data_IF_475543423099
#
_entry.id   IF_475543423099
#
_cell.length_a   1.000
_cell.length_b   1.000
_cell.length_c   1.000
_cell.angle_alpha   90.00
_cell.angle_beta   90.00
_cell.angle_gamma   90.00
#
_symmetry.space_group_name_H-M   'P 1'
#
loop_
_entity.id
_entity.type
_entity.pdbx_description
1 polymer ?
#
# COMPACT_ATOMS: atom_id res chain seq x y z
N UNK A 331 25.73 22.52 1.02
CA UNK A 331 24.60 22.16 1.87
C UNK A 331 24.86 20.90 2.68
N UNK A 332 23.97 20.60 3.62
CA UNK A 332 24.11 19.42 4.47
C UNK A 332 23.32 18.24 3.90
N UNK A 333 23.13 18.25 2.59
CA UNK A 333 22.39 17.18 1.92
C UNK A 333 23.20 15.89 1.89
N UNK A 334 24.38 15.94 1.25
CA UNK A 334 25.27 14.78 1.15
C UNK A 334 25.90 14.40 2.50
N UNK A 335 26.17 15.41 3.32
CA UNK A 335 26.76 15.19 4.63
C UNK A 335 25.90 14.26 5.47
N UNK A 336 24.59 14.43 5.38
CA UNK A 336 23.65 13.59 6.12
C UNK A 336 23.67 12.16 5.60
N UNK A 337 23.88 12.01 4.29
CA UNK A 337 23.91 10.70 3.66
C UNK A 337 24.98 9.81 4.30
N UNK A 338 26.18 10.36 4.46
CA UNK A 338 27.28 9.62 5.05
C UNK A 338 26.93 9.17 6.46
N UNK A 339 26.21 10.01 7.20
CA UNK A 339 25.81 9.69 8.55
C UNK A 339 25.00 8.39 8.60
N UNK A 340 24.47 7.99 7.44
CA UNK A 340 23.68 6.78 7.34
C UNK A 340 24.58 5.57 7.05
N UNK A 341 25.66 5.44 7.83
CA UNK A 341 26.58 4.33 7.66
C UNK A 341 26.87 3.66 8.99
N UNK A 342 25.85 3.59 9.85
CA UNK A 342 25.99 2.97 11.16
C UNK A 342 27.21 3.52 11.89
N UNK A 343 27.81 2.68 12.73
CA UNK A 343 28.99 3.07 13.50
C UNK A 343 28.59 3.88 14.73
N UNK A 344 28.02 5.06 14.51
CA UNK A 344 27.60 5.92 15.61
C UNK A 344 26.07 6.05 15.63
N UNK A 345 25.46 5.43 16.62
CA UNK A 345 24.01 5.47 16.76
C UNK A 345 23.52 6.91 16.98
N UNK A 346 24.23 7.64 17.83
CA UNK A 346 23.86 9.02 18.13
C UNK A 346 23.85 9.86 16.86
N UNK A 347 24.88 9.72 16.04
CA UNK A 347 24.97 10.46 14.79
C UNK A 347 23.96 9.96 13.77
N UNK A 348 23.74 8.65 13.75
CA UNK A 348 22.79 8.04 12.83
C UNK A 348 21.37 8.52 13.12
N UNK A 349 20.96 8.40 14.37
CA UNK A 349 19.62 8.82 14.78
C UNK A 349 19.40 10.30 14.47
N UNK A 350 20.32 11.15 14.94
CA UNK A 350 20.23 12.58 14.72
C UNK A 350 20.02 12.88 13.23
N UNK A 351 20.70 12.12 12.38
CA UNK A 351 20.59 12.30 10.94
C UNK A 351 19.22 11.90 10.43
N UNK A 352 18.71 10.79 10.94
CA UNK A 352 17.40 10.28 10.55
C UNK A 352 16.32 11.36 10.72
N UNK A 353 16.26 11.92 11.92
CA UNK A 353 15.28 12.96 12.23
C UNK A 353 15.36 14.09 11.20
N UNK A 354 16.57 14.54 10.91
CA UNK A 354 16.78 15.61 9.94
C UNK A 354 16.94 15.05 8.53
N UNK A 355 16.50 13.82 8.33
CA UNK A 355 16.60 13.18 7.03
C UNK A 355 15.22 13.01 6.39
N UNK A 356 14.19 12.91 7.23
CA UNK A 356 12.83 12.76 6.75
C UNK A 356 12.07 14.08 6.83
N UNK A 357 12.32 14.85 7.88
CA UNK A 357 11.66 16.13 8.07
C UNK A 357 11.76 16.99 6.81
N UNK A 358 12.89 16.88 6.12
CA UNK A 358 13.12 17.64 4.90
C UNK A 358 12.32 17.07 3.73
N UNK A 359 12.16 15.75 3.73
CA UNK A 359 11.41 15.07 2.67
C UNK A 359 9.95 15.50 2.68
N UNK A 360 9.45 15.84 3.86
CA UNK A 360 8.05 16.27 4.00
C UNK A 360 7.93 17.78 3.81
N UNK A 361 8.66 18.32 2.83
CA UNK A 361 8.62 19.74 2.57
C UNK A 361 8.31 20.06 1.12
N UNK A 362 8.73 19.18 0.22
CA UNK A 362 8.48 19.38 -1.20
C UNK A 362 8.98 18.23 -2.04
N UNK A 363 8.37 18.06 -3.21
CA UNK A 363 8.76 16.98 -4.11
C UNK A 363 10.21 17.14 -4.55
N UNK A 364 10.57 18.33 -5.01
CA UNK A 364 11.93 18.61 -5.46
C UNK A 364 12.94 18.23 -4.38
N UNK A 365 12.56 18.44 -3.12
CA UNK A 365 13.43 18.11 -1.99
C UNK A 365 13.74 16.62 -1.96
N UNK A 366 12.76 15.81 -2.32
CA UNK A 366 12.93 14.36 -2.32
C UNK A 366 14.01 13.93 -3.30
N UNK A 367 13.94 14.46 -4.51
CA UNK A 367 14.93 14.13 -5.54
C UNK A 367 16.35 14.35 -5.02
N UNK A 368 16.55 15.45 -4.33
CA UNK A 368 17.86 15.78 -3.77
C UNK A 368 18.40 14.63 -2.92
N UNK A 369 17.53 14.07 -2.09
CA UNK A 369 17.91 12.96 -1.22
C UNK A 369 18.30 11.73 -2.04
N UNK A 370 17.55 11.47 -3.10
CA UNK A 370 17.81 10.32 -3.97
C UNK A 370 19.24 10.35 -4.49
N UNK A 371 19.53 11.33 -5.35
CA UNK A 371 20.85 11.47 -5.93
C UNK A 371 21.92 11.47 -4.84
N UNK A 372 21.60 12.11 -3.72
CA UNK A 372 22.54 12.20 -2.61
C UNK A 372 23.07 10.82 -2.23
N UNK A 373 22.27 9.78 -2.48
CA UNK A 373 22.69 8.43 -2.17
C UNK A 373 22.20 7.98 -0.80
N UNK A 374 20.94 8.23 -0.52
CA UNK A 374 20.35 7.85 0.76
C UNK A 374 19.35 6.70 0.60
N UNK A 375 18.82 6.56 -0.62
CA UNK A 375 17.86 5.50 -0.90
C UNK A 375 18.37 4.15 -0.43
N UNK A 376 19.54 3.75 -0.93
CA UNK A 376 20.17 2.47 -0.56
C UNK A 376 20.67 2.46 0.87
N UNK A 377 21.04 3.64 1.37
CA UNK A 377 21.53 3.77 2.74
C UNK A 377 20.42 3.54 3.76
N UNK A 378 19.19 3.85 3.36
CA UNK A 378 18.03 3.68 4.23
C UNK A 378 17.67 2.20 4.36
N UNK A 379 17.60 1.52 3.23
CA UNK A 379 17.26 0.11 3.20
C UNK A 379 18.07 -0.67 4.24
N UNK A 380 19.38 -0.43 4.25
CA UNK A 380 20.27 -1.11 5.19
C UNK A 380 19.77 -0.96 6.62
N UNK A 381 19.20 0.21 6.92
CA UNK A 381 18.68 0.47 8.25
C UNK A 381 17.47 -0.40 8.56
N UNK A 382 16.66 -0.66 7.53
CA UNK A 382 15.47 -1.48 7.69
C UNK A 382 15.80 -2.79 8.39
N UNK A 383 16.99 -3.32 8.11
CA UNK A 383 17.43 -4.57 8.71
C UNK A 383 18.26 -4.31 9.96
N UNK A 384 17.68 -3.59 10.91
CA UNK A 384 18.37 -3.26 12.16
C UNK A 384 17.51 -3.65 13.36
N UNK A 385 18.18 -4.08 14.44
CA UNK A 385 17.51 -4.48 15.68
C UNK A 385 16.88 -3.30 16.41
N UNK A 386 17.61 -2.19 16.48
CA UNK A 386 17.13 -0.99 17.15
C UNK A 386 15.73 -0.63 16.68
N UNK A 387 14.88 -0.21 17.62
CA UNK A 387 13.51 0.16 17.30
C UNK A 387 13.42 1.63 16.88
N UNK A 388 14.25 2.46 17.50
CA UNK A 388 14.26 3.89 17.20
C UNK A 388 14.72 4.13 15.76
N UNK A 389 15.87 3.56 15.41
CA UNK A 389 16.42 3.71 14.06
C UNK A 389 15.46 3.16 13.01
N UNK A 390 14.60 2.24 13.43
CA UNK A 390 13.63 1.63 12.53
C UNK A 390 12.38 2.51 12.41
N UNK A 391 11.86 2.95 13.55
CA UNK A 391 10.67 3.80 13.56
C UNK A 391 10.89 5.05 12.72
N UNK A 392 12.15 5.42 12.53
CA UNK A 392 12.48 6.60 11.74
C UNK A 392 12.84 6.21 10.31
N UNK A 393 13.50 5.07 10.16
CA UNK A 393 13.90 4.59 8.84
C UNK A 393 12.71 4.53 7.89
N UNK A 394 11.55 4.21 8.43
CA UNK A 394 10.33 4.12 7.63
C UNK A 394 9.78 5.50 7.31
N UNK A 395 9.82 6.39 8.30
CA UNK A 395 9.33 7.76 8.13
C UNK A 395 9.95 8.40 6.89
N UNK A 396 11.28 8.45 6.86
CA UNK A 396 11.99 9.05 5.75
C UNK A 396 11.77 8.25 4.47
N UNK A 397 11.63 6.94 4.61
CA UNK A 397 11.42 6.06 3.46
C UNK A 397 10.11 6.41 2.75
N UNK A 398 8.99 6.06 3.37
CA UNK A 398 7.68 6.34 2.79
C UNK A 398 7.59 7.78 2.33
N UNK A 399 8.24 8.68 3.06
CA UNK A 399 8.23 10.09 2.73
C UNK A 399 8.55 10.31 1.25
N UNK A 400 9.38 9.44 0.69
CA UNK A 400 9.77 9.53 -0.71
C UNK A 400 8.76 8.80 -1.60
N UNK A 401 8.22 7.70 -1.10
CA UNK A 401 7.25 6.92 -1.85
C UNK A 401 6.02 7.74 -2.18
N UNK A 402 5.82 8.82 -1.42
CA UNK A 402 4.67 9.69 -1.65
C UNK A 402 5.03 10.85 -2.58
N UNK A 403 6.00 10.60 -3.46
CA UNK A 403 6.43 11.63 -4.40
C UNK A 403 5.80 11.46 -5.77
N UNK A 404 6.65 11.40 -6.79
CA UNK A 404 6.15 11.24 -8.15
C UNK A 404 6.36 9.83 -8.67
N UNK A 405 5.61 9.48 -9.72
CA UNK A 405 5.71 8.15 -10.31
C UNK A 405 7.16 7.81 -10.62
N UNK A 406 7.96 8.82 -10.93
CA UNK A 406 9.37 8.62 -11.23
C UNK A 406 10.19 8.49 -9.96
N UNK A 407 9.99 9.43 -9.04
CA UNK A 407 10.72 9.42 -7.77
C UNK A 407 10.50 8.11 -7.02
N UNK A 408 9.30 7.56 -7.15
CA UNK A 408 8.95 6.31 -6.49
C UNK A 408 9.78 5.15 -7.04
N UNK A 409 10.11 5.23 -8.32
CA UNK A 409 10.90 4.19 -8.97
C UNK A 409 12.30 4.11 -8.38
N UNK A 410 12.89 5.27 -8.12
CA UNK A 410 14.24 5.35 -7.55
C UNK A 410 14.34 4.47 -6.30
N UNK A 411 13.29 4.47 -5.50
CA UNK A 411 13.26 3.68 -4.27
C UNK A 411 13.38 2.19 -4.58
N UNK A 412 12.73 1.76 -5.66
CA UNK A 412 12.77 0.36 -6.05
C UNK A 412 14.13 -0.01 -6.63
N UNK A 413 14.69 0.88 -7.44
CA UNK A 413 16.00 0.65 -8.05
C UNK A 413 17.07 0.43 -6.99
N UNK A 414 16.91 1.10 -5.86
CA UNK A 414 17.86 0.98 -4.75
C UNK A 414 17.83 -0.41 -4.15
N UNK A 415 16.65 -1.03 -4.17
CA UNK A 415 16.50 -2.37 -3.62
C UNK A 415 15.94 -2.35 -2.21
N UNK A 416 14.72 -1.85 -2.08
CA UNK A 416 14.05 -1.78 -0.78
C UNK A 416 12.72 -2.52 -0.79
N UNK A 417 12.33 -2.99 -1.97
CA UNK A 417 11.07 -3.72 -2.12
C UNK A 417 10.98 -4.88 -1.15
N UNK A 418 11.92 -5.84 -1.28
CA UNK A 418 11.98 -7.01 -0.41
C UNK A 418 12.39 -6.67 1.01
N UNK A 419 13.23 -5.65 1.15
CA UNK A 419 13.71 -5.23 2.46
C UNK A 419 12.56 -4.69 3.31
N UNK A 420 11.56 -4.10 2.64
CA UNK A 420 10.41 -3.56 3.34
C UNK A 420 9.39 -4.65 3.67
N UNK A 421 9.15 -5.53 2.72
CA UNK A 421 8.21 -6.63 2.91
C UNK A 421 8.52 -7.39 4.20
N UNK A 422 9.80 -7.52 4.51
CA UNK A 422 10.23 -8.22 5.71
C UNK A 422 9.67 -7.56 6.96
N UNK A 423 9.77 -6.23 7.02
CA UNK A 423 9.28 -5.47 8.16
C UNK A 423 7.84 -5.83 8.48
N UNK A 424 7.08 -6.16 7.43
CA UNK A 424 5.68 -6.52 7.60
C UNK A 424 5.52 -7.67 8.59
N UNK A 425 6.59 -8.45 8.76
CA UNK A 425 6.58 -9.58 9.68
C UNK A 425 7.20 -9.20 11.03
N UNK A 426 6.89 -8.00 11.48
CA UNK A 426 7.42 -7.50 12.76
C UNK A 426 6.31 -7.43 13.81
N UNK A 427 6.66 -7.74 15.06
CA UNK A 427 5.72 -7.71 16.18
C UNK A 427 5.30 -6.29 16.55
N UNK A 428 6.23 -5.35 16.40
CA UNK A 428 5.96 -3.95 16.72
C UNK A 428 5.00 -3.34 15.70
N UNK A 429 3.73 -3.24 16.07
CA UNK A 429 2.72 -2.67 15.18
C UNK A 429 3.17 -1.33 14.64
N UNK A 430 3.86 -0.56 15.48
CA UNK A 430 4.35 0.76 15.08
C UNK A 430 5.17 0.67 13.80
N UNK A 431 5.99 -0.37 13.70
CA UNK A 431 6.83 -0.57 12.53
C UNK A 431 6.03 -1.11 11.36
N UNK A 432 5.04 -1.96 11.66
CA UNK A 432 4.20 -2.55 10.63
C UNK A 432 3.36 -1.48 9.94
N UNK A 433 2.84 -0.55 10.72
CA UNK A 433 2.02 0.54 10.17
C UNK A 433 2.75 1.26 9.05
N UNK A 434 3.95 1.75 9.35
CA UNK A 434 4.75 2.46 8.36
C UNK A 434 5.11 1.55 7.18
N UNK A 435 5.29 0.27 7.47
CA UNK A 435 5.64 -0.71 6.44
C UNK A 435 4.65 -0.65 5.28
N UNK A 436 3.40 -0.31 5.59
CA UNK A 436 2.36 -0.21 4.56
C UNK A 436 2.31 1.19 3.97
N UNK A 437 2.50 2.20 4.82
CA UNK A 437 2.47 3.59 4.40
C UNK A 437 3.48 3.83 3.28
N UNK A 438 4.50 2.98 3.21
CA UNK A 438 5.52 3.11 2.19
C UNK A 438 5.27 2.15 1.03
N UNK A 439 5.15 0.87 1.34
CA UNK A 439 4.91 -0.15 0.32
C UNK A 439 3.71 0.24 -0.56
N UNK A 440 2.51 0.14 0.00
CA UNK A 440 1.29 0.49 -0.72
C UNK A 440 1.47 1.80 -1.48
N UNK A 441 2.15 2.76 -0.86
CA UNK A 441 2.38 4.05 -1.47
C UNK A 441 2.98 3.90 -2.87
N UNK A 442 3.95 2.99 -2.99
CA UNK A 442 4.61 2.74 -4.26
C UNK A 442 3.66 2.03 -5.23
N UNK A 443 2.89 1.08 -4.71
CA UNK A 443 1.95 0.34 -5.53
C UNK A 443 0.95 1.27 -6.20
N UNK A 444 0.77 2.46 -5.63
CA UNK A 444 -0.17 3.43 -6.17
C UNK A 444 0.45 4.19 -7.35
N UNK A 445 1.68 3.80 -7.71
CA UNK A 445 2.37 4.45 -8.81
C UNK A 445 1.68 4.20 -10.14
N UNK A 446 2.37 3.51 -11.04
CA UNK A 446 1.82 3.23 -12.35
C UNK A 446 1.79 1.74 -12.65
N UNK A 447 1.24 1.39 -13.82
CA UNK A 447 1.16 -0.01 -14.23
C UNK A 447 2.56 -0.61 -14.37
N UNK A 448 3.45 0.13 -15.01
CA UNK A 448 4.82 -0.34 -15.22
C UNK A 448 5.44 -0.83 -13.91
N UNK A 449 5.02 -0.22 -12.80
CA UNK A 449 5.52 -0.60 -11.49
C UNK A 449 4.69 -1.72 -10.88
N UNK A 450 3.41 -1.75 -11.23
CA UNK A 450 2.50 -2.77 -10.71
C UNK A 450 2.91 -4.17 -11.20
N UNK A 451 3.21 -4.27 -12.49
CA UNK A 451 3.62 -5.54 -13.07
C UNK A 451 4.76 -6.16 -12.28
N UNK A 452 5.67 -5.31 -11.79
CA UNK A 452 6.81 -5.77 -11.02
C UNK A 452 6.37 -6.26 -9.63
N UNK A 453 5.29 -5.69 -9.12
CA UNK A 453 4.77 -6.06 -7.81
C UNK A 453 4.05 -7.40 -7.86
N UNK A 454 3.07 -7.51 -8.76
CA UNK A 454 2.31 -8.74 -8.91
C UNK A 454 3.24 -9.94 -9.13
N UNK A 455 4.44 -9.66 -9.62
CA UNK A 455 5.41 -10.71 -9.89
C UNK A 455 5.78 -11.44 -8.59
N UNK A 456 6.73 -10.87 -7.85
CA UNK A 456 7.16 -11.47 -6.59
C UNK A 456 6.28 -11.01 -5.43
N UNK A 457 5.80 -9.77 -5.51
CA UNK A 457 4.95 -9.25 -4.46
C UNK A 457 3.95 -10.28 -3.95
N UNK A 458 3.61 -10.20 -2.67
CA UNK A 458 2.67 -11.12 -2.06
C UNK A 458 1.24 -10.80 -2.46
N UNK A 459 0.84 -11.25 -3.65
CA UNK A 459 -0.50 -11.01 -4.15
C UNK A 459 -1.55 -11.67 -3.25
N UNK A 460 -1.44 -12.98 -3.10
CA UNK A 460 -2.37 -13.76 -2.26
C UNK A 460 -2.19 -13.48 -0.77
N UNK A 461 -0.95 -13.30 -0.36
CA UNK A 461 -0.64 -13.01 1.04
C UNK A 461 -1.32 -11.73 1.50
N UNK A 462 -1.42 -10.76 0.60
CA UNK A 462 -2.05 -9.48 0.91
C UNK A 462 -3.54 -9.66 1.18
N UNK A 463 -4.16 -10.59 0.46
CA UNK A 463 -5.58 -10.87 0.63
C UNK A 463 -5.87 -11.46 2.00
N UNK A 464 -4.96 -12.31 2.46
CA UNK A 464 -5.13 -12.95 3.77
C UNK A 464 -5.25 -11.92 4.87
N UNK A 465 -4.52 -10.81 4.73
CA UNK A 465 -4.55 -9.74 5.72
C UNK A 465 -5.95 -9.15 5.83
N UNK A 466 -6.67 -9.11 4.72
CA UNK A 466 -8.03 -8.57 4.70
C UNK A 466 -8.88 -9.20 5.81
N UNK A 467 -8.61 -10.47 6.11
CA UNK A 467 -9.35 -11.17 7.15
C UNK A 467 -8.60 -11.14 8.47
N UNK A 468 -8.19 -9.93 8.87
CA UNK A 468 -7.46 -9.75 10.13
C UNK A 468 -8.30 -8.98 11.13
N UNK A 469 -8.09 -9.26 12.43
CA UNK A 469 -8.82 -8.61 13.52
C UNK A 469 -8.42 -7.14 13.67
N UNK A 470 -7.11 -6.89 13.69
CA UNK A 470 -6.60 -5.53 13.83
C UNK A 470 -6.98 -4.67 12.63
N UNK A 471 -8.04 -3.90 12.76
CA UNK A 471 -8.51 -3.04 11.68
C UNK A 471 -7.36 -2.17 11.16
N UNK A 472 -6.45 -1.80 12.05
CA UNK A 472 -5.32 -0.97 11.67
C UNK A 472 -4.61 -1.53 10.43
N UNK A 473 -4.33 -2.83 10.46
CA UNK A 473 -3.66 -3.49 9.35
C UNK A 473 -4.62 -3.68 8.18
N UNK A 474 -5.90 -3.89 8.48
CA UNK A 474 -6.91 -4.10 7.45
C UNK A 474 -6.98 -2.89 6.52
N UNK A 475 -7.15 -1.71 7.09
CA UNK A 475 -7.23 -0.48 6.32
C UNK A 475 -6.05 -0.37 5.36
N UNK A 476 -4.84 -0.31 5.91
CA UNK A 476 -3.64 -0.20 5.10
C UNK A 476 -3.56 -1.34 4.08
N UNK A 477 -3.99 -2.52 4.50
CA UNK A 477 -3.97 -3.69 3.62
C UNK A 477 -4.80 -3.45 2.36
N UNK A 478 -5.87 -2.69 2.51
CA UNK A 478 -6.76 -2.39 1.39
C UNK A 478 -6.08 -1.42 0.42
N UNK A 479 -5.31 -0.48 0.97
CA UNK A 479 -4.61 0.50 0.16
C UNK A 479 -3.61 -0.17 -0.78
N UNK A 480 -2.88 -1.14 -0.25
CA UNK A 480 -1.89 -1.86 -1.04
C UNK A 480 -2.55 -2.65 -2.17
N UNK A 481 -3.38 -3.61 -1.80
CA UNK A 481 -4.08 -4.43 -2.78
C UNK A 481 -4.78 -3.56 -3.82
N UNK A 482 -5.62 -2.63 -3.34
CA UNK A 482 -6.35 -1.74 -4.23
C UNK A 482 -5.40 -1.02 -5.18
N UNK A 483 -4.33 -0.46 -4.63
CA UNK A 483 -3.34 0.26 -5.41
C UNK A 483 -2.86 -0.58 -6.59
N UNK A 484 -2.76 -1.89 -6.37
CA UNK A 484 -2.32 -2.81 -7.41
C UNK A 484 -3.36 -2.92 -8.51
N UNK A 485 -4.64 -2.82 -8.14
CA UNK A 485 -5.73 -2.92 -9.09
C UNK A 485 -6.13 -1.54 -9.61
N UNK A 486 -5.13 -0.68 -9.85
CA UNK A 486 -5.38 0.67 -10.34
C UNK A 486 -4.75 0.85 -11.73
N UNK A 487 -4.73 -0.22 -12.52
CA UNK A 487 -4.16 -0.14 -13.85
C UNK A 487 -5.10 -0.68 -14.91
N UNK A 488 -4.53 -1.15 -16.02
CA UNK A 488 -5.33 -1.68 -17.10
C UNK A 488 -6.08 -2.93 -16.69
N UNK A 489 -6.70 -3.59 -17.67
CA UNK A 489 -7.44 -4.82 -17.41
C UNK A 489 -6.55 -5.89 -16.80
N UNK A 490 -5.35 -6.04 -17.37
CA UNK A 490 -4.40 -7.03 -16.88
C UNK A 490 -4.16 -6.86 -15.38
N UNK A 491 -4.17 -5.61 -14.93
CA UNK A 491 -3.94 -5.32 -13.51
C UNK A 491 -5.11 -5.80 -12.66
N UNK A 492 -6.32 -5.71 -13.22
CA UNK A 492 -7.51 -6.14 -12.51
C UNK A 492 -7.57 -7.66 -12.40
N UNK A 493 -7.18 -8.34 -13.47
CA UNK A 493 -7.18 -9.79 -13.50
C UNK A 493 -6.27 -10.36 -12.41
N UNK A 494 -5.05 -9.84 -12.35
CA UNK A 494 -4.08 -10.29 -11.37
C UNK A 494 -4.67 -10.28 -9.96
N UNK A 495 -5.54 -9.31 -9.69
CA UNK A 495 -6.19 -9.19 -8.39
C UNK A 495 -7.10 -10.38 -8.11
N UNK A 496 -8.10 -10.55 -8.97
CA UNK A 496 -9.05 -11.65 -8.82
C UNK A 496 -8.32 -12.98 -8.66
N UNK A 497 -7.23 -13.14 -9.40
CA UNK A 497 -6.44 -14.36 -9.35
C UNK A 497 -5.90 -14.61 -7.94
N UNK A 498 -5.56 -13.53 -7.25
CA UNK A 498 -5.04 -13.62 -5.89
C UNK A 498 -6.07 -14.22 -4.95
N UNK A 499 -7.34 -13.91 -5.20
CA UNK A 499 -8.40 -14.42 -4.36
C UNK A 499 -9.03 -13.34 -3.48
N UNK A 500 -9.31 -12.19 -4.08
CA UNK A 500 -9.91 -11.08 -3.35
C UNK A 500 -11.43 -11.17 -3.38
N UNK A 501 -11.96 -11.93 -4.32
CA UNK A 501 -13.41 -12.09 -4.46
C UNK A 501 -14.03 -12.51 -3.13
N UNK A 502 -13.46 -13.56 -2.51
CA UNK A 502 -13.94 -14.07 -1.23
C UNK A 502 -13.66 -13.11 -0.07
N UNK A 503 -12.41 -12.67 0.02
CA UNK A 503 -12.02 -11.75 1.09
C UNK A 503 -12.80 -10.44 1.00
N UNK A 504 -13.34 -10.16 -0.18
CA UNK A 504 -14.12 -8.95 -0.40
C UNK A 504 -15.62 -9.22 -0.26
N UNK A 505 -16.15 -10.04 -1.16
CA UNK A 505 -17.56 -10.39 -1.13
C UNK A 505 -18.01 -10.77 0.28
N UNK A 506 -17.42 -11.81 0.83
CA UNK A 506 -17.75 -12.26 2.17
C UNK A 506 -17.64 -11.13 3.18
N UNK A 507 -16.74 -10.19 2.90
CA UNK A 507 -16.53 -9.04 3.78
C UNK A 507 -17.70 -8.07 3.71
N UNK A 508 -18.36 -8.05 2.55
CA UNK A 508 -19.51 -7.16 2.35
C UNK A 508 -20.45 -7.20 3.55
N UNK A 509 -20.59 -8.38 4.14
CA UNK A 509 -21.47 -8.56 5.29
C UNK A 509 -20.76 -8.11 6.57
N UNK A 510 -20.60 -6.80 6.72
CA UNK A 510 -19.95 -6.23 7.90
C UNK A 510 -20.73 -5.04 8.43
N UNK A 511 -21.02 -5.05 9.74
CA UNK A 511 -21.76 -3.98 10.41
C UNK A 511 -20.95 -2.69 10.50
N UNK A 512 -19.68 -2.76 10.12
CA UNK A 512 -18.80 -1.60 10.16
C UNK A 512 -18.92 -0.78 8.88
N UNK A 513 -19.38 0.46 9.03
CA UNK A 513 -19.54 1.34 7.88
C UNK A 513 -18.26 1.41 7.05
N UNK A 514 -17.11 1.38 7.74
CA UNK A 514 -15.82 1.43 7.06
C UNK A 514 -15.66 0.26 6.11
N UNK A 515 -15.61 -0.95 6.65
CA UNK A 515 -15.45 -2.15 5.84
C UNK A 515 -16.53 -2.22 4.77
N UNK A 516 -17.71 -1.70 5.08
CA UNK A 516 -18.83 -1.71 4.13
C UNK A 516 -18.48 -0.94 2.87
N UNK A 517 -18.01 0.30 3.05
CA UNK A 517 -17.65 1.15 1.92
C UNK A 517 -16.35 0.67 1.28
N UNK A 518 -15.40 0.26 2.12
CA UNK A 518 -14.12 -0.23 1.63
C UNK A 518 -14.30 -1.38 0.64
N UNK A 519 -14.82 -2.50 1.13
CA UNK A 519 -15.06 -3.65 0.28
C UNK A 519 -15.82 -3.28 -0.99
N UNK A 520 -16.95 -2.60 -0.80
CA UNK A 520 -17.77 -2.17 -1.93
C UNK A 520 -16.93 -1.43 -2.97
N UNK A 521 -16.10 -0.51 -2.50
CA UNK A 521 -15.23 0.26 -3.39
C UNK A 521 -14.29 -0.65 -4.16
N UNK A 522 -13.90 -1.76 -3.53
CA UNK A 522 -13.00 -2.72 -4.16
C UNK A 522 -13.70 -3.50 -5.26
N UNK A 523 -14.87 -4.04 -4.94
CA UNK A 523 -15.66 -4.80 -5.89
C UNK A 523 -15.89 -4.01 -7.18
N UNK A 524 -16.47 -2.83 -7.04
CA UNK A 524 -16.75 -1.97 -8.18
C UNK A 524 -15.49 -1.78 -9.03
N UNK A 525 -14.36 -1.55 -8.37
CA UNK A 525 -13.10 -1.35 -9.07
C UNK A 525 -12.82 -2.51 -10.03
N UNK A 526 -12.81 -3.72 -9.50
CA UNK A 526 -12.57 -4.91 -10.32
C UNK A 526 -13.63 -5.07 -11.40
N UNK A 527 -14.89 -4.89 -11.01
CA UNK A 527 -16.00 -5.02 -11.94
C UNK A 527 -15.85 -4.05 -13.11
N UNK A 528 -15.17 -2.93 -12.86
CA UNK A 528 -14.96 -1.92 -13.89
C UNK A 528 -14.30 -2.52 -15.12
N UNK A 529 -13.62 -3.65 -14.93
CA UNK A 529 -12.95 -4.32 -16.03
C UNK A 529 -13.93 -4.95 -17.00
N UNK A 530 -13.51 -6.05 -17.64
CA UNK A 530 -14.37 -6.73 -18.59
C UNK A 530 -15.32 -7.69 -17.91
N UNK A 531 -16.01 -8.50 -18.72
CA UNK A 531 -16.95 -9.48 -18.19
C UNK A 531 -16.25 -10.50 -17.30
N UNK A 532 -15.04 -10.87 -17.69
CA UNK A 532 -14.26 -11.84 -16.93
C UNK A 532 -13.96 -11.32 -15.53
N UNK A 533 -13.74 -10.01 -15.43
CA UNK A 533 -13.43 -9.37 -14.15
C UNK A 533 -14.70 -9.17 -13.33
N UNK A 534 -15.83 -9.00 -14.02
CA UNK A 534 -17.11 -8.79 -13.36
C UNK A 534 -17.63 -10.10 -12.77
N UNK A 535 -18.12 -10.97 -13.65
CA UNK A 535 -18.66 -12.26 -13.22
C UNK A 535 -17.77 -12.89 -12.15
N UNK A 536 -16.46 -12.83 -12.37
CA UNK A 536 -15.51 -13.40 -11.42
C UNK A 536 -15.88 -13.05 -9.99
N UNK A 537 -16.20 -11.78 -9.76
CA UNK A 537 -16.57 -11.31 -8.42
C UNK A 537 -17.96 -11.81 -8.04
N UNK A 538 -18.96 -11.45 -8.85
CA UNK A 538 -20.34 -11.87 -8.60
C UNK A 538 -20.41 -13.36 -8.29
N UNK A 539 -19.50 -14.13 -8.90
CA UNK A 539 -19.47 -15.57 -8.69
C UNK A 539 -19.46 -15.91 -7.20
N UNK A 540 -18.86 -15.03 -6.41
CA UNK A 540 -18.79 -15.23 -4.97
C UNK A 540 -20.15 -15.03 -4.32
N UNK A 541 -20.85 -13.98 -4.72
CA UNK A 541 -22.16 -13.70 -4.17
C UNK A 541 -22.29 -12.26 -3.68
N UNK A 542 -21.48 -11.38 -4.24
CA UNK A 542 -21.50 -9.97 -3.86
C UNK A 542 -22.82 -9.32 -4.26
N UNK A 543 -23.40 -9.80 -5.35
CA UNK A 543 -24.67 -9.27 -5.84
C UNK A 543 -25.69 -9.17 -4.71
N UNK A 544 -25.87 -10.26 -3.98
CA UNK A 544 -26.83 -10.30 -2.87
C UNK A 544 -26.58 -9.14 -1.91
N UNK A 545 -25.37 -9.08 -1.36
CA UNK A 545 -25.01 -8.01 -0.43
C UNK A 545 -25.28 -6.64 -1.04
N UNK A 546 -25.08 -6.53 -2.34
CA UNK A 546 -25.31 -5.27 -3.05
C UNK A 546 -26.79 -4.94 -3.12
N UNK A 547 -27.60 -5.95 -3.45
CA UNK A 547 -29.04 -5.76 -3.56
C UNK A 547 -29.61 -5.22 -2.25
N UNK A 548 -29.21 -5.82 -1.14
CA UNK A 548 -29.68 -5.40 0.18
C UNK A 548 -29.22 -3.99 0.49
N UNK A 549 -28.02 -3.64 0.05
CA UNK A 549 -27.46 -2.32 0.28
C UNK A 549 -28.33 -1.24 -0.35
N UNK A 550 -29.00 -1.60 -1.45
CA UNK A 550 -29.86 -0.66 -2.15
C UNK A 550 -30.81 0.04 -1.18
N UNK A 551 -31.24 -0.69 -0.15
CA UNK A 551 -32.14 -0.14 0.86
C UNK A 551 -31.40 0.20 2.14
N UNK A 552 -30.21 0.77 2.00
CA UNK A 552 -29.40 1.14 3.15
C UNK A 552 -29.69 2.57 3.59
N UNK A 553 -29.58 2.82 4.89
CA UNK A 553 -29.84 4.14 5.44
C UNK A 553 -28.93 5.19 4.79
N UNK A 554 -27.63 4.96 4.86
CA UNK A 554 -26.65 5.88 4.28
C UNK A 554 -26.99 6.17 2.82
N UNK A 555 -26.84 7.43 2.42
CA UNK A 555 -27.12 7.85 1.05
C UNK A 555 -25.98 7.46 0.12
N UNK A 556 -24.76 7.82 0.50
CA UNK A 556 -23.58 7.52 -0.30
C UNK A 556 -23.49 6.02 -0.58
N UNK A 557 -23.58 5.22 0.47
CA UNK A 557 -23.50 3.76 0.35
C UNK A 557 -24.57 3.24 -0.60
N UNK A 558 -25.74 3.89 -0.58
CA UNK A 558 -26.84 3.49 -1.45
C UNK A 558 -26.50 3.72 -2.91
N UNK A 559 -26.08 4.93 -3.25
CA UNK A 559 -25.71 5.28 -4.61
C UNK A 559 -24.61 4.36 -5.13
N UNK A 560 -23.49 4.33 -4.42
CA UNK A 560 -22.36 3.48 -4.81
C UNK A 560 -22.82 2.05 -5.04
N UNK A 561 -23.67 1.55 -4.15
CA UNK A 561 -24.17 0.18 -4.25
C UNK A 561 -24.98 -0.01 -5.53
N UNK A 562 -25.70 1.04 -5.93
CA UNK A 562 -26.51 0.99 -7.13
C UNK A 562 -25.64 1.01 -8.38
N UNK A 563 -24.54 1.74 -8.32
CA UNK A 563 -23.62 1.83 -9.45
C UNK A 563 -22.86 0.53 -9.65
N UNK A 564 -22.54 -0.13 -8.54
CA UNK A 564 -21.82 -1.40 -8.60
C UNK A 564 -22.73 -2.53 -9.04
N UNK A 565 -23.98 -2.49 -8.60
CA UNK A 565 -24.96 -3.51 -8.95
C UNK A 565 -25.14 -3.59 -10.47
N UNK A 566 -25.65 -2.51 -11.05
CA UNK A 566 -25.87 -2.46 -12.50
C UNK A 566 -24.61 -2.84 -13.25
N UNK A 567 -23.45 -2.42 -12.74
CA UNK A 567 -22.18 -2.71 -13.38
C UNK A 567 -22.05 -4.21 -13.65
N UNK A 568 -22.24 -5.01 -12.62
CA UNK A 568 -22.13 -6.47 -12.75
C UNK A 568 -23.00 -6.97 -13.90
N UNK A 569 -24.05 -6.20 -14.22
CA UNK A 569 -24.96 -6.58 -15.30
C UNK A 569 -24.54 -5.92 -16.61
#
# INVERSE_FOLDING_TARGET
>A
MRGSHHHHHHSSGIEGRSSGYKLILNGKTLKGETTTEAVDAATAEKVFKQYANDNGVDGEWTYDDATKTFTVTEGGGGSMVSKGEELFTGVVPILVELDGDVNGHKFSVSGEGEGDATYGKLTLKFICTTGKLPVPWPTLVTTLTYGVQCFSRYPDHMKQHDFFKSAMPEGYVQERTIFFKDDGNYKTRAEVKFEGDTLVNRIELKGIDFKEDGNILGHKLEYNYNSHNVYIMADKQKNGIKVNFKIRHNIEDGSVQLADHYQQNTPIGDGPVLLPDNHYLSTQSALSKDPNEKRDHMVLLEFVTAAGITLGMDELYKGGGGSLEVLFQGPDLPKLVKLLKSSNEEILLKALRALAEIASGGNEQIQAVIDAGALPALVQLLSSPNEQILQEALWALSNIASGGNEQIQAVIDAGALPALVQLLSSPNEQILQEALWALSNIASGGNEQIQAVIDAGALPALVQLLSSPNEQILQEALWALSNIASGGNEQIQAVIDAGALPALVQLLSSPNEQILQEALWALSNIASGGNEQKQAVKEAGALEKLEQLQSHENEKIQKEAQEALEKLQSH
#
